data_IF_781031714443
#
_entry.id   IF_781031714443
#
_cell.length_a   1.000
_cell.length_b   1.000
_cell.length_c   1.000
_cell.angle_alpha   90.00
_cell.angle_beta   90.00
_cell.angle_gamma   90.00
#
_symmetry.space_group_name_H-M   'P 1'
#
loop_
_entity.id
_entity.type
_entity.pdbx_description
1 polymer ?
#
# COMPACT_ATOMS: atom_id res chain seq x y z
N UNK A 1 4.50 22.44 0.59
CA UNK A 1 3.74 22.00 1.15
C UNK A 1 4.57 19.86 1.29
N UNK A 2 4.70 19.16 2.29
CA UNK A 2 5.32 18.16 2.16
C UNK A 2 4.43 17.14 1.11
N UNK A 3 4.43 16.46 0.36
CA UNK A 3 4.26 15.54 -0.88
C UNK A 3 3.36 14.17 -0.11
N UNK A 4 2.04 13.81 -0.81
CA UNK A 4 1.37 13.09 -0.03
C UNK A 4 2.28 11.65 -0.43
N UNK A 5 1.89 10.60 0.55
CA UNK A 5 2.67 9.61 0.76
C UNK A 5 1.79 8.59 -0.33
N UNK A 6 0.36 8.86 -0.61
CA UNK A 6 -0.17 7.49 -1.18
C UNK A 6 -0.25 7.36 -2.49
N UNK A 7 0.00 8.69 -3.44
CA UNK A 7 0.24 8.75 -4.51
C UNK A 7 1.86 8.19 -5.21
N UNK A 8 2.93 8.20 -3.78
CA UNK A 8 4.04 8.07 -4.32
C UNK A 8 4.34 6.27 -4.18
N UNK A 9 3.52 5.96 -3.04
CA UNK A 9 3.28 4.39 -3.16
C UNK A 9 2.74 3.45 -3.99
N UNK A 10 1.36 4.60 -4.63
CA UNK A 10 0.65 3.67 -5.94
C UNK A 10 1.48 4.27 -7.16
N UNK A 11 2.23 4.69 -7.34
CA UNK A 11 3.13 4.90 -8.25
C UNK A 11 4.54 3.96 -8.20
N UNK A 12 4.59 3.72 -7.51
CA UNK A 12 6.13 2.42 -6.92
C UNK A 12 5.77 0.93 -7.36
N UNK A 13 4.41 0.80 -6.79
CA UNK A 13 3.53 -0.77 -7.03
C UNK A 13 3.12 -0.63 -8.26
N UNK A 14 2.48 0.22 -8.77
CA UNK A 14 2.22 -0.17 -10.37
C UNK A 14 3.37 -0.25 -11.17
N UNK A 15 4.34 0.44 -10.85
CA UNK A 15 5.58 0.17 -11.63
C UNK A 15 6.37 -1.21 -11.95
N UNK A 16 6.10 -1.64 -9.97
CA UNK A 16 6.70 -3.19 -10.05
C UNK A 16 5.26 -4.12 -10.98
N UNK A 17 4.48 -3.78 -10.67
CA UNK A 17 3.71 -4.61 -11.05
C UNK A 17 3.38 -4.41 -12.56
N UNK A 18 3.73 -3.58 -13.08
CA UNK A 18 4.17 -3.22 -14.46
C UNK A 18 2.04 -3.06 -15.02
N UNK A 19 1.42 -2.73 -14.02
CA UNK A 19 -0.42 -2.55 -14.30
C UNK A 19 -0.99 -1.53 -12.99
N UNK A 20 -1.95 -0.89 -13.55
CA UNK A 20 -2.62 0.02 -12.22
C UNK A 20 -3.07 -0.52 -11.15
N UNK A 21 -3.06 -0.29 -10.39
CA UNK A 21 -3.83 -0.70 -8.93
C UNK A 21 -5.55 -1.02 -9.13
N UNK A 22 -6.10 -1.95 -9.21
CA UNK A 22 -7.55 -2.32 -8.50
C UNK A 22 -8.41 -1.78 -7.55
N UNK A 23 -7.16 -1.05 -6.75
CA UNK A 23 -7.93 -0.92 -4.91
C UNK A 23 -7.55 0.37 -4.95
N UNK A 24 -7.71 1.34 -3.93
CA UNK A 24 -7.52 2.70 -3.31
C UNK A 24 -6.56 2.05 -2.12
N UNK A 25 -5.43 2.79 -1.99
CA UNK A 25 -4.39 2.87 -1.07
C UNK A 25 -4.79 4.21 -0.04
N UNK A 26 -4.69 3.96 1.33
CA UNK A 26 -4.74 5.20 1.72
C UNK A 26 -3.53 5.13 3.42
N UNK A 27 -2.89 5.80 3.08
CA UNK A 27 -1.41 5.86 3.65
C UNK A 27 -2.03 6.87 5.47
N UNK A 28 -0.90 6.53 6.10
CA UNK A 28 -0.79 6.91 7.39
C UNK A 28 -0.79 8.22 7.56
N UNK A 29 -0.48 9.34 6.37
CA UNK A 29 -0.18 10.81 6.81
C UNK A 29 -2.10 11.62 5.91
N UNK A 30 -2.60 10.42 6.22
CA UNK A 30 -4.06 10.32 5.59
C UNK A 30 -4.20 10.73 3.81
N UNK A 31 -3.43 10.83 3.05
CA UNK A 31 -3.51 10.67 1.57
C UNK A 31 -3.91 9.60 0.93
N UNK A 32 -4.71 9.42 0.18
CA UNK A 32 -6.00 8.75 -0.44
C UNK A 32 -4.75 8.17 -2.14
N UNK A 33 -4.95 7.51 -2.62
CA UNK A 33 -5.11 7.01 -4.11
C UNK A 33 -4.75 5.81 -4.72
N UNK A 34 -6.01 6.12 -6.22
CA UNK A 34 -6.45 4.58 -6.33
C UNK A 34 -7.78 4.89 -6.92
N UNK A 35 -8.28 4.28 -7.83
CA UNK A 35 -10.38 3.90 -8.31
C UNK A 35 -11.00 5.05 -7.43
N UNK A 36 -12.08 5.58 -7.68
CA UNK A 36 -12.70 5.77 -6.09
C UNK A 36 -13.64 5.04 -5.75
N UNK A 37 -14.17 3.59 -6.87
CA UNK A 37 -15.36 2.97 -6.48
C UNK A 37 -14.67 1.55 -6.05
N UNK A 38 -13.17 1.79 -5.84
CA UNK A 38 -12.17 0.37 -5.16
C UNK A 38 -12.11 -0.12 -3.86
N UNK A 39 -11.93 -1.18 -3.12
CA UNK A 39 -11.74 -1.50 -1.68
C UNK A 39 -10.42 -0.76 -1.50
N UNK A 40 -10.64 0.11 -0.33
CA UNK A 40 -9.47 0.50 0.00
C UNK A 40 -8.28 -0.23 1.39
N UNK A 41 -7.45 0.17 0.71
CA UNK A 41 -6.10 -0.71 1.51
C UNK A 41 -5.09 0.32 2.50
N UNK A 42 -5.65 0.11 3.71
CA UNK A 42 -5.28 1.21 5.22
C UNK A 42 -3.89 0.68 5.25
N UNK A 43 -2.49 1.50 5.08
CA UNK A 43 -1.54 1.27 5.49
C UNK A 43 -1.31 2.57 6.53
N UNK A 44 -1.27 1.84 7.92
CA UNK A 44 -1.29 2.31 9.20
C UNK A 44 -0.17 2.62 9.51
N UNK A 45 0.87 2.10 9.37
CA UNK A 45 2.31 2.01 9.65
C UNK A 45 3.34 1.90 8.98
N UNK A 46 3.95 3.14 8.66
CA UNK A 46 5.04 3.30 7.81
C UNK A 46 6.52 2.67 7.80
N UNK A 47 6.73 1.71 9.31
CA UNK A 47 7.43 0.96 9.77
C UNK A 47 6.71 -0.52 9.38
N UNK A 48 5.66 -0.62 9.09
CA UNK A 48 5.56 -2.43 8.16
C UNK A 48 6.25 -2.37 6.91
N UNK A 49 6.28 -1.56 6.00
CA UNK A 49 6.09 -0.91 5.07
C UNK A 49 7.33 -1.19 4.63
N UNK A 50 8.14 -0.79 5.34
CA UNK A 50 9.77 -0.90 5.31
C UNK A 50 10.37 -2.35 5.87
N UNK A 51 9.56 -3.20 6.65
CA UNK A 51 9.98 -4.43 6.79
C UNK A 51 9.95 -5.38 5.89
N UNK A 52 8.68 -5.22 5.16
CA UNK A 52 8.32 -5.92 4.02
C UNK A 52 8.92 -5.33 2.89
N UNK A 53 9.50 -4.48 2.37
CA UNK A 53 10.38 -4.14 1.39
C UNK A 53 11.76 -4.66 1.60
N UNK A 54 12.55 -4.75 2.58
CA UNK A 54 13.62 -5.31 2.97
C UNK A 54 14.04 -6.90 3.13
N UNK A 55 12.91 -7.36 2.81
CA UNK A 55 12.64 -9.09 3.25
C UNK A 55 11.70 -9.52 2.19
N UNK A 56 11.97 -9.22 0.21
CA UNK A 56 10.88 -9.43 -0.47
C UNK A 56 10.58 -10.86 -0.53
N UNK A 57 10.36 -11.51 0.15
CA UNK A 57 9.40 -13.20 -0.26
C UNK A 57 8.09 -12.61 -0.89
N UNK A 58 7.73 -13.49 -1.75
CA UNK A 58 6.03 -13.22 -2.62
C UNK A 58 4.97 -13.65 -1.31
N UNK A 59 5.51 -14.23 0.10
CA UNK A 59 4.60 -14.59 0.79
C UNK A 59 4.94 -13.70 2.07
N UNK A 60 5.33 -12.32 2.24
CA UNK A 60 5.17 -11.25 2.76
C UNK A 60 4.45 -10.16 2.79
N UNK A 61 3.94 -10.14 1.40
CA UNK A 61 3.03 -9.20 1.17
C UNK A 61 1.85 -9.99 1.61
N UNK A 62 1.59 -11.16 1.40
CA UNK A 62 0.27 -11.85 1.19
C UNK A 62 0.23 -12.17 3.41
N UNK A 63 1.51 -12.65 3.92
CA UNK A 63 1.37 -12.72 5.25
C UNK A 63 1.24 -11.33 6.21
N UNK A 64 1.72 -10.09 5.75
CA UNK A 64 0.91 -9.03 6.82
C UNK A 64 -0.31 -8.74 5.88
N UNK A 65 -1.03 -8.98 5.09
CA UNK A 65 -2.51 -9.37 4.28
C UNK A 65 -3.36 -10.26 5.57
N UNK A 66 -2.82 -11.53 5.40
CA UNK A 66 -2.88 -12.49 6.52
C UNK A 66 -2.73 -12.34 7.89
N UNK A 67 -1.63 -11.42 8.84
CA UNK A 67 -1.21 -11.29 9.91
C UNK A 67 -2.63 -10.26 10.57
N UNK A 68 -3.12 -9.36 9.50
CA UNK A 68 -3.58 -7.98 9.93
C UNK A 68 -2.86 -6.83 9.96
N UNK A 69 -1.82 -7.01 9.58
CA UNK A 69 -0.67 -5.23 9.61
C UNK A 69 -1.05 -4.50 8.03
N UNK A 70 -1.92 -5.15 7.20
CA UNK A 70 -2.88 -4.35 6.16
C UNK A 70 -4.03 -5.03 6.34
N UNK A 71 -4.69 -3.67 6.63
CA UNK A 71 -6.35 -4.20 6.87
C UNK A 71 -7.11 -3.45 5.83
N UNK A 72 -7.94 -4.24 4.97
CA UNK A 72 -9.09 -4.06 3.76
C UNK A 72 -10.20 -3.87 4.32
N UNK A 73 -11.01 -2.47 4.38
CA UNK A 73 -12.38 -2.25 3.89
C UNK A 73 -12.59 -2.43 3.01
#
# INVERSE_FOLDING_TARGET
MPQPVAPQLAGLVERVLGAPLPIRIRAWDGSEAGPADSPVAIIRHRRALRRLLWNPGELGLARAFVAGELDVE
#
